data_IF_682734777477
#
_entry.id   IF_682734777477
#
_cell.length_a   1.000
_cell.length_b   1.000
_cell.length_c   1.000
_cell.angle_alpha   90.00
_cell.angle_beta   90.00
_cell.angle_gamma   90.00
#
_symmetry.space_group_name_H-M   'P 1'
#
loop_
_entity.id
_entity.type
_entity.pdbx_description
1 polymer ?
#
# COMPACT_ATOMS: atom_id res chain seq x y z
N UNK A 1 53.94 -20.89 25.92
CA UNK A 1 52.80 -21.27 26.28
C UNK A 1 51.66 -21.09 25.39
N UNK A 2 50.56 -21.77 25.30
CA UNK A 2 50.31 -21.92 23.76
C UNK A 2 49.12 -20.60 23.81
N UNK A 3 48.83 -20.04 22.47
CA UNK A 3 48.19 -19.12 22.31
C UNK A 3 46.95 -20.07 21.82
N UNK A 4 45.94 -19.83 22.45
CA UNK A 4 44.40 -20.32 22.34
C UNK A 4 43.48 -19.94 21.30
N UNK A 5 43.78 -20.00 20.00
CA UNK A 5 42.73 -19.23 18.86
C UNK A 5 41.06 -18.92 18.99
N UNK A 6 40.40 -19.25 19.80
CA UNK A 6 38.94 -19.59 20.02
C UNK A 6 38.10 -18.93 20.54
N UNK A 7 38.53 -17.48 20.61
CA UNK A 7 37.52 -16.37 19.78
C UNK A 7 36.62 -16.02 18.48
N UNK A 8 36.76 -16.98 17.89
CA UNK A 8 35.87 -16.99 16.53
C UNK A 8 34.96 -17.36 16.43
N UNK A 9 33.91 -16.67 16.13
CA UNK A 9 32.30 -16.66 15.75
C UNK A 9 31.21 -16.99 17.07
N UNK A 10 30.98 -15.97 17.49
CA UNK A 10 29.63 -15.95 18.05
C UNK A 10 28.66 -16.46 16.74
N UNK A 11 27.92 -17.53 17.34
CA UNK A 11 26.95 -17.99 16.69
C UNK A 11 25.99 -16.54 17.09
N UNK A 12 25.39 -15.99 16.00
CA UNK A 12 24.42 -14.64 16.29
C UNK A 12 23.38 -15.32 17.71
N UNK A 13 23.28 -14.05 18.59
CA UNK A 13 22.46 -14.69 19.23
C UNK A 13 20.97 -14.35 18.90
N UNK A 14 19.71 -15.26 18.99
CA UNK A 14 18.62 -15.19 18.92
C UNK A 14 18.25 -13.79 19.10
N UNK A 15 18.87 -12.87 20.20
CA UNK A 15 18.50 -11.56 20.68
C UNK A 15 18.83 -10.63 19.34
N UNK A 16 20.52 -10.70 18.50
CA UNK A 16 20.85 -9.43 17.61
C UNK A 16 19.87 -10.16 16.75
N UNK A 17 19.23 -11.47 16.41
CA UNK A 17 18.38 -11.43 15.11
C UNK A 17 16.97 -10.74 15.43
N UNK A 18 16.28 -10.85 16.09
CA UNK A 18 15.01 -10.30 16.72
C UNK A 18 15.27 -8.81 16.94
N UNK A 19 16.36 -8.07 17.78
CA UNK A 19 16.92 -6.81 17.95
C UNK A 19 16.96 -5.91 16.28
N UNK A 20 17.90 -6.66 15.36
CA UNK A 20 17.46 -6.19 13.55
C UNK A 20 16.44 -6.57 13.35
N UNK A 21 15.39 -7.45 13.53
CA UNK A 21 14.56 -7.80 13.01
C UNK A 21 13.43 -6.39 13.51
N UNK A 22 13.17 -6.53 14.29
CA UNK A 22 12.48 -5.34 14.88
C UNK A 22 12.56 -3.75 14.69
N UNK A 23 14.04 -3.54 14.33
CA UNK A 23 14.47 -1.88 14.05
C UNK A 23 13.87 -2.21 12.45
N UNK A 24 14.27 -3.17 11.56
CA UNK A 24 14.03 -3.47 10.27
C UNK A 24 12.45 -3.15 9.54
N UNK A 25 11.69 -3.69 10.78
CA UNK A 25 10.42 -3.75 10.67
C UNK A 25 9.56 -2.40 11.17
N UNK A 26 10.22 -1.72 12.14
CA UNK A 26 9.69 -0.36 12.75
C UNK A 26 10.31 1.00 10.96
N UNK A 27 11.48 0.39 10.74
CA UNK A 27 12.37 1.59 9.97
C UNK A 27 11.65 1.53 8.54
N UNK A 28 11.26 0.71 8.09
CA UNK A 28 9.95 0.01 6.91
C UNK A 28 8.74 0.41 7.08
N UNK A 29 8.26 -0.04 8.28
CA UNK A 29 7.03 0.61 8.54
C UNK A 29 6.63 2.49 8.58
N UNK A 30 7.56 3.27 9.29
CA UNK A 30 7.88 4.84 8.93
C UNK A 30 7.64 4.93 7.10
N UNK A 31 8.71 4.42 6.35
CA UNK A 31 9.23 4.13 5.28
C UNK A 31 7.58 4.05 4.70
N UNK A 32 7.20 2.93 4.92
CA UNK A 32 5.81 3.08 3.92
C UNK A 32 4.41 4.08 4.45
N UNK A 33 4.39 4.45 5.69
CA UNK A 33 3.23 4.86 6.34
C UNK A 33 3.60 6.86 6.13
N UNK A 34 4.90 6.89 5.78
CA UNK A 34 5.11 8.46 5.36
C UNK A 34 5.17 8.47 3.92
N UNK A 35 5.50 7.33 2.97
CA UNK A 35 5.13 7.11 1.68
C UNK A 35 3.78 7.31 1.42
N UNK A 36 2.49 6.88 2.24
CA UNK A 36 1.29 6.76 2.12
C UNK A 36 0.49 8.36 1.99
N UNK A 37 1.22 8.81 3.14
CA UNK A 37 0.98 10.30 3.93
C UNK A 37 1.48 11.02 2.85
N UNK A 38 2.32 10.80 2.23
CA UNK A 38 3.04 11.91 0.89
C UNK A 38 2.44 11.90 -0.12
N UNK A 39 2.07 10.04 -0.60
CA UNK A 39 1.44 10.23 -2.32
C UNK A 39 -0.07 11.10 -1.88
N UNK A 40 -0.76 10.49 -0.43
CA UNK A 40 -2.35 11.36 -0.40
C UNK A 40 -1.81 12.56 -0.20
N UNK A 41 -1.11 13.23 0.45
CA UNK A 41 -0.74 14.50 0.49
C UNK A 41 -0.69 15.57 -0.92
N UNK A 42 0.12 14.84 -1.72
CA UNK A 42 0.62 15.31 -3.23
C UNK A 42 -0.66 15.38 -4.10
N UNK A 43 -1.91 13.91 -3.93
CA UNK A 43 -2.81 13.81 -5.11
C UNK A 43 -3.56 14.90 -4.63
N UNK A 44 -3.76 15.16 -3.23
CA UNK A 44 -4.61 16.39 -2.61
C UNK A 44 -4.28 17.55 -3.45
N UNK A 45 -3.02 17.72 -3.22
CA UNK A 45 -2.33 18.99 -3.64
C UNK A 45 -2.26 19.38 -5.50
N UNK A 46 -2.70 18.24 -6.14
CA UNK A 46 -2.50 18.24 -7.23
C UNK A 46 -3.93 18.21 -7.55
N UNK A 47 -5.08 17.47 -7.05
CA UNK A 47 -6.51 17.85 -7.14
C UNK A 47 -6.93 18.92 -6.81
N UNK A 48 -6.35 19.81 -5.85
CA UNK A 48 -6.27 21.40 -5.58
C UNK A 48 -6.12 22.31 -6.62
N UNK A 49 -4.80 22.18 -7.18
CA UNK A 49 -4.34 23.09 -8.55
C UNK A 49 -5.00 22.84 -9.63
N UNK A 50 -5.54 21.72 -10.08
CA UNK A 50 -6.12 21.28 -10.89
C UNK A 50 -7.79 22.15 -10.97
N UNK A 51 -7.97 21.69 -9.91
CA UNK A 51 -9.58 22.49 -9.43
C UNK A 51 -9.62 23.98 -9.98
N UNK A 52 -8.55 24.65 -8.81
CA UNK A 52 -8.14 26.27 -9.48
C UNK A 52 -7.83 27.00 -10.95
N UNK A 53 -7.51 25.99 -11.55
CA UNK A 53 -7.25 25.72 -12.83
C UNK A 53 -8.36 26.08 -14.04
N UNK A 54 -9.27 24.80 -13.59
CA UNK A 54 -10.56 24.71 -13.95
C UNK A 54 -11.47 25.59 -13.34
N UNK A 55 -11.30 26.12 -12.87
CA UNK A 55 -12.30 26.82 -11.77
C UNK A 55 -12.07 28.54 -12.81
N UNK A 56 -10.82 28.63 -12.90
CA UNK A 56 -10.82 30.36 -13.91
C UNK A 56 -10.76 29.56 -15.46
N UNK A 57 -10.66 28.51 -15.94
CA UNK A 57 -10.73 28.23 -17.01
C UNK A 57 -12.82 28.35 -17.61
N UNK A 58 -13.22 27.74 -16.86
CA UNK A 58 -14.82 27.89 -16.46
C UNK A 58 -15.11 29.19 -16.68
N UNK A 59 -14.66 30.31 -15.39
CA UNK A 59 -14.92 31.52 -15.04
C UNK A 59 -14.76 32.39 -16.52
N UNK A 60 -13.90 32.03 -17.38
CA UNK A 60 -13.13 32.98 -18.00
C UNK A 60 -13.46 32.58 -19.74
N UNK A 61 -13.52 31.05 -20.02
CA UNK A 61 -13.71 30.38 -21.47
C UNK A 61 -14.50 29.55 -21.38
N UNK A 62 -15.42 29.70 -21.04
CA UNK A 62 -16.87 28.91 -20.99
C UNK A 62 -17.90 29.05 -22.28
N UNK A 63 -17.04 28.80 -23.22
CA UNK A 63 -17.17 28.95 -24.70
C UNK A 63 -18.82 27.45 -24.57
N UNK A 64 -19.06 27.91 -25.95
CA UNK A 64 -20.02 26.86 -26.56
C UNK A 64 -19.64 25.44 -26.70
N UNK A 65 -18.01 25.26 -27.22
CA UNK A 65 -17.24 24.13 -26.99
C UNK A 65 -17.52 23.19 -26.10
N UNK A 66 -17.58 23.27 -24.76
CA UNK A 66 -17.36 22.96 -23.69
C UNK A 66 -18.99 22.11 -23.22
N UNK A 67 -20.09 22.97 -24.02
CA UNK A 67 -21.25 23.20 -23.54
C UNK A 67 -21.40 21.58 -24.94
N UNK A 68 -21.23 21.26 -26.44
CA UNK A 68 -20.87 20.66 -26.82
C UNK A 68 -20.60 19.52 -26.56
N UNK A 69 -18.94 19.46 -25.89
CA UNK A 69 -19.10 18.05 -25.22
C UNK A 69 -19.29 17.73 -24.21
N UNK A 70 -19.84 18.65 -23.58
CA UNK A 70 -20.86 17.82 -21.94
C UNK A 70 -22.29 16.76 -23.18
N UNK A 71 -22.70 17.42 -23.70
CA UNK A 71 -23.70 17.16 -24.61
C UNK A 71 -23.39 15.90 -25.28
N UNK A 72 -22.00 16.02 -26.00
CA UNK A 72 -21.96 14.61 -26.57
C UNK A 72 -21.66 13.55 -25.80
N UNK A 73 -20.99 13.70 -24.24
CA UNK A 73 -20.83 13.00 -23.55
C UNK A 73 -22.28 12.36 -22.96
N UNK A 74 -22.88 12.70 -22.73
CA UNK A 74 -24.61 12.66 -21.80
C UNK A 74 -25.35 11.46 -23.32
N UNK A 75 -25.26 11.55 -24.35
CA UNK A 75 -25.89 11.12 -25.84
C UNK A 75 -24.97 9.90 -25.75
N UNK A 76 -23.76 9.67 -25.39
CA UNK A 76 -22.90 8.43 -25.16
C UNK A 76 -23.11 7.86 -24.18
N UNK A 77 -23.70 8.07 -22.86
CA UNK A 77 -24.52 7.39 -22.00
C UNK A 77 -25.79 6.61 -22.29
N UNK A 78 -26.50 7.24 -23.57
CA UNK A 78 -27.85 6.72 -24.00
C UNK A 78 -28.95 7.94 -24.01
N UNK A 79 -28.87 9.30 -23.36
CA UNK A 79 -29.29 9.95 -23.35
C UNK A 79 -30.19 10.61 -24.33
N UNK A 80 -31.23 10.71 -24.66
CA UNK A 80 -32.08 11.30 -25.74
C UNK A 80 -31.27 12.88 -26.02
N UNK A 81 -31.37 13.06 -26.91
CA UNK A 81 -30.71 14.43 -27.50
C UNK A 81 -31.31 15.94 -27.08
N UNK A 82 -32.68 15.66 -26.79
CA UNK A 82 -33.57 16.40 -26.35
C UNK A 82 -33.02 16.84 -24.72
N UNK A 83 -32.85 15.68 -24.11
CA UNK A 83 -32.88 15.03 -22.51
C UNK A 83 -31.55 15.65 -22.40
N UNK A 84 -30.16 15.57 -23.17
CA UNK A 84 -29.28 15.97 -22.91
C UNK A 84 -28.83 17.39 -22.98
N UNK A 85 -29.85 18.00 -24.05
CA UNK A 85 -29.56 19.38 -24.63
C UNK A 85 -29.92 20.20 -23.13
N UNK A 86 -31.02 20.11 -22.58
CA UNK A 86 -31.97 20.47 -21.62
C UNK A 86 -31.03 20.12 -19.95
N UNK A 87 -30.66 19.24 -19.39
CA UNK A 87 -29.34 18.79 -19.17
C UNK A 87 -28.41 19.89 -18.92
N UNK A 88 -27.73 20.19 -20.03
CA UNK A 88 -26.57 20.57 -20.63
C UNK A 88 -26.73 22.07 -19.94
N UNK A 89 -28.17 22.82 -20.69
CA UNK A 89 -28.48 23.88 -20.72
C UNK A 89 -28.75 24.27 -18.91
N UNK A 90 -29.17 23.42 -18.02
CA UNK A 90 -29.61 23.89 -16.98
C UNK A 90 -27.80 23.48 -16.08
N UNK A 91 -27.20 22.97 -16.57
CA UNK A 91 -25.44 23.04 -16.04
C UNK A 91 -24.71 24.05 -16.44
N UNK A 92 -25.15 24.56 -17.53
CA UNK A 92 -23.89 25.98 -17.98
C UNK A 92 -24.44 27.17 -16.65
N UNK A 93 -25.73 27.23 -16.32
CA UNK A 93 -26.05 28.51 -14.98
C UNK A 93 -25.31 28.21 -13.94
N UNK A 94 -24.89 27.00 -13.64
CA UNK A 94 -23.65 26.88 -12.30
C UNK A 94 -22.43 26.35 -12.75
N UNK A 95 -21.44 27.22 -12.50
CA UNK A 95 -20.50 27.14 -12.73
C UNK A 95 -19.18 26.15 -12.44
N UNK A 96 -20.49 25.75 -10.64
CA UNK A 96 -19.55 24.60 -9.71
C UNK A 96 -20.21 23.19 -10.44
N UNK A 97 -21.11 23.14 -10.81
CA UNK A 97 -21.54 22.14 -11.84
C UNK A 97 -20.29 21.64 -13.30
N UNK A 98 -20.79 22.72 -13.81
CA UNK A 98 -19.05 22.99 -14.70
C UNK A 98 -18.07 22.44 -14.62
N UNK A 99 -17.18 22.83 -13.83
CA UNK A 99 -15.92 22.69 -13.38
C UNK A 99 -16.09 21.04 -12.59
N UNK A 100 -16.77 20.87 -11.70
CA UNK A 100 -17.16 19.56 -11.38
C UNK A 100 -16.94 18.19 -12.67
N UNK A 101 -17.80 18.71 -13.42
CA UNK A 101 -18.33 17.76 -14.73
C UNK A 101 -16.53 17.69 -15.21
N UNK A 102 -16.19 18.91 -15.53
CA UNK A 102 -14.71 18.84 -16.59
C UNK A 102 -13.45 18.39 -15.56
N UNK A 103 -13.54 18.47 -14.60
CA UNK A 103 -12.86 17.81 -13.34
C UNK A 103 -12.43 16.14 -13.67
N UNK A 104 -14.20 15.77 -13.97
CA UNK A 104 -14.64 14.33 -13.84
C UNK A 104 -14.16 14.07 -15.23
N UNK A 105 -14.27 14.64 -16.36
CA UNK A 105 -13.93 14.65 -17.54
C UNK A 105 -12.17 14.17 -17.98
N UNK A 106 -11.54 14.76 -17.30
CA UNK A 106 -10.34 14.30 -16.91
C UNK A 106 -9.51 13.38 -16.20
N UNK A 107 -10.70 12.90 -15.34
CA UNK A 107 -10.57 11.38 -14.78
C UNK A 107 -9.56 12.05 -13.46
N UNK A 108 -10.33 13.36 -12.99
CA UNK A 108 -10.08 13.73 -11.28
C UNK A 108 -11.29 13.80 -10.34
N UNK A 109 -11.27 12.60 -10.05
CA UNK A 109 -12.47 12.68 -9.27
C UNK A 109 -12.04 13.62 -7.57
N UNK A 110 -13.06 14.78 -7.14
CA UNK A 110 -13.03 15.35 -6.13
C UNK A 110 -12.29 14.92 -5.16
N UNK A 111 -10.94 15.15 -4.75
CA UNK A 111 -10.64 14.74 -3.33
C UNK A 111 -11.46 14.61 -1.99
N UNK A 112 -12.09 13.63 -1.60
CA UNK A 112 -12.59 13.14 -0.55
C UNK A 112 -12.39 14.35 0.39
N UNK A 113 -12.72 15.18 0.48
CA UNK A 113 -12.59 16.23 2.00
C UNK A 113 -12.91 15.09 3.37
N UNK A 114 -13.36 14.17 3.52
CA UNK A 114 -13.09 13.27 4.99
C UNK A 114 -11.99 12.58 5.03
N UNK A 115 -10.82 12.42 3.90
CA UNK A 115 -9.97 11.66 3.83
C UNK A 115 -8.76 13.05 4.12
N UNK A 116 -7.66 12.57 5.33
CA UNK A 116 -6.65 13.06 5.86
C UNK A 116 -5.63 12.48 5.55
N UNK A 117 -4.82 12.81 4.62
CA UNK A 117 -3.38 12.38 4.52
C UNK A 117 -2.78 11.57 5.57
N UNK A 118 -2.99 12.29 6.76
CA UNK A 118 -2.02 12.03 7.52
C UNK A 118 -2.89 10.45 8.89
N UNK A 119 -3.83 10.40 8.36
CA UNK A 119 -4.88 9.24 8.87
C UNK A 119 -4.08 7.74 7.88
N UNK A 120 -4.15 8.20 6.84
CA UNK A 120 -4.13 7.52 5.68
C UNK A 120 -2.88 6.66 5.99
N UNK A 121 -1.57 7.22 6.01
CA UNK A 121 0.04 7.27 6.72
C UNK A 121 0.39 6.01 7.82
N UNK A 122 -1.10 7.16 8.68
CA UNK A 122 -1.00 5.83 10.33
C UNK A 122 -1.58 4.79 10.11
N UNK A 123 -2.24 4.98 9.53
CA UNK A 123 -2.74 3.35 9.35
C UNK A 123 -1.84 2.43 8.68
N UNK A 124 -1.74 2.65 7.46
CA UNK A 124 -0.70 2.12 6.77
C UNK A 124 0.71 1.77 7.89
N UNK A 125 1.61 2.56 8.79
CA UNK A 125 2.20 2.37 9.59
C UNK A 125 1.55 1.43 11.03
N UNK A 126 0.41 1.27 11.23
CA UNK A 126 0.25 0.73 12.47
C UNK A 126 -0.27 -0.88 12.14
N UNK A 127 -0.87 -0.67 10.39
CA UNK A 127 -0.93 -1.90 10.23
C UNK A 127 0.27 -2.87 9.74
N UNK A 128 1.47 -2.21 9.39
CA UNK A 128 2.88 -2.91 8.52
C UNK A 128 3.27 -3.50 10.15
N UNK A 129 3.46 -2.59 11.09
CA UNK A 129 3.74 -3.11 12.49
C UNK A 129 2.74 -3.98 12.99
N UNK A 130 1.73 -4.07 12.93
CA UNK A 130 0.54 -5.76 13.14
C UNK A 130 0.98 -6.43 12.47
N UNK A 131 1.33 -6.21 11.47
CA UNK A 131 0.92 -8.06 10.53
C UNK A 131 2.64 -7.98 10.39
N UNK A 132 3.86 -7.36 9.98
CA UNK A 132 4.83 -7.49 9.90
C UNK A 132 5.69 -7.84 10.98
N UNK A 133 5.27 -7.79 12.45
CA UNK A 133 5.66 -8.54 13.70
C UNK A 133 5.36 -9.80 13.70
N UNK A 134 4.33 -10.22 13.01
CA UNK A 134 3.97 -12.02 13.09
C UNK A 134 4.85 -12.82 13.31
N UNK A 135 5.95 -12.83 12.25
CA UNK A 135 6.97 -13.74 12.48
C UNK A 135 8.66 -13.46 13.43
N UNK A 136 8.45 -12.32 13.86
CA UNK A 136 9.12 -12.01 14.97
C UNK A 136 8.53 -12.60 16.35
N UNK A 137 6.88 -12.48 16.40
CA UNK A 137 5.87 -12.85 17.92
C UNK A 137 6.76 -14.38 17.60
N UNK A 138 6.21 -15.09 16.67
CA UNK A 138 6.59 -16.53 16.37
C UNK A 138 7.72 -16.90 17.10
N UNK A 139 8.92 -16.33 17.03
CA UNK A 139 10.73 -16.95 17.83
C UNK A 139 10.43 -16.05 19.09
N UNK A 140 9.72 -15.08 19.42
CA UNK A 140 9.80 -14.87 20.84
C UNK A 140 8.59 -15.90 21.80
N UNK A 141 7.93 -15.78 21.39
CA UNK A 141 7.13 -16.96 22.02
C UNK A 141 7.20 -18.39 21.87
N UNK A 142 8.21 -19.21 20.91
CA UNK A 142 8.78 -20.45 20.77
C UNK A 142 10.27 -20.62 21.64
N UNK A 143 10.73 -19.66 22.31
CA UNK A 143 12.00 -19.33 23.04
C UNK A 143 12.07 -20.52 24.45
N UNK A 144 10.81 -20.21 25.11
CA UNK A 144 10.77 -21.15 26.49
C UNK A 144 10.03 -21.97 26.24
N UNK A 145 9.85 -22.37 25.21
CA UNK A 145 8.70 -24.14 24.68
C UNK A 145 9.94 -25.20 23.67
N UNK A 146 11.01 -24.31 23.29
CA UNK A 146 12.03 -25.08 22.44
C UNK A 146 13.02 -24.59 22.09
N UNK A 147 14.43 -25.44 21.98
CA UNK A 147 15.51 -25.04 21.63
C UNK A 147 15.53 -25.35 20.31
N UNK A 148 14.99 -26.19 19.62
CA UNK A 148 15.25 -26.80 18.41
C UNK A 148 14.54 -25.80 17.34
N UNK A 149 15.83 -25.10 16.64
CA UNK A 149 16.06 -23.55 15.90
C UNK A 149 15.15 -24.31 14.13
N UNK A 150 14.68 -25.43 14.02
CA UNK A 150 13.77 -25.94 12.99
C UNK A 150 12.83 -25.71 13.34
N UNK A 151 12.38 -25.55 14.72
CA UNK A 151 10.87 -25.63 15.00
C UNK A 151 10.46 -24.55 15.28
N UNK A 152 11.49 -23.57 15.72
CA UNK A 152 11.16 -21.92 15.38
C UNK A 152 11.05 -21.53 13.86
N UNK A 153 11.95 -21.97 12.96
CA UNK A 153 11.50 -21.63 11.49
C UNK A 153 10.45 -21.77 11.41
N UNK A 154 9.71 -23.22 11.78
CA UNK A 154 8.53 -23.41 11.26
C UNK A 154 7.39 -22.91 11.74
N UNK A 155 7.38 -22.41 12.84
CA UNK A 155 6.30 -21.88 13.81
C UNK A 155 6.65 -20.26 13.27
N UNK A 156 7.48 -19.62 12.47
CA UNK A 156 7.37 -17.98 12.37
C UNK A 156 6.59 -18.15 10.73
N UNK A 157 7.15 -19.27 9.65
CA UNK A 157 6.62 -19.70 8.24
C UNK A 157 4.78 -19.98 8.76
N UNK A 158 4.78 -20.69 9.64
CA UNK A 158 3.20 -20.59 9.98
C UNK A 158 2.36 -19.29 10.21
N UNK A 159 2.84 -18.75 10.85
CA UNK A 159 2.57 -17.31 11.80
C UNK A 159 2.31 -16.29 10.91
N UNK A 160 3.35 -16.13 9.78
CA UNK A 160 3.49 -15.59 8.39
C UNK A 160 2.27 -15.58 7.86
N UNK A 161 2.42 -17.09 7.40
CA UNK A 161 1.52 -17.36 6.32
C UNK A 161 -0.11 -16.91 6.70
N UNK A 162 -0.19 -17.28 8.36
CA UNK A 162 -1.55 -17.23 9.12
C UNK A 162 -1.90 -15.36 8.81
N UNK A 163 -0.96 -14.53 9.34
CA UNK A 163 -0.75 -12.85 8.77
C UNK A 163 -1.28 -12.60 7.56
N UNK A 164 -0.72 -13.33 6.20
CA UNK A 164 -0.70 -13.12 5.05
C UNK A 164 -2.12 -13.54 4.85
N UNK A 165 -2.70 -14.39 5.11
CA UNK A 165 -4.06 -14.95 4.71
C UNK A 165 -4.55 -13.90 5.37
N UNK A 166 -4.46 -14.02 6.66
CA UNK A 166 -5.73 -12.63 7.23
C UNK A 166 -5.77 -11.18 6.33
N UNK A 167 -4.60 -10.66 6.16
CA UNK A 167 -4.35 -9.67 5.33
C UNK A 167 -5.06 -9.80 3.78
N UNK A 168 -5.05 -11.04 3.83
CA UNK A 168 -5.57 -11.12 2.22
C UNK A 168 -7.03 -11.61 2.31
N UNK A 169 -7.56 -12.29 2.88
CA UNK A 169 -9.32 -11.82 3.35
C UNK A 169 -9.49 -10.73 4.00
N UNK A 170 -9.36 -9.72 4.35
CA UNK A 170 -9.23 -8.36 4.64
C UNK A 170 -9.18 -7.60 3.57
N UNK A 171 -8.37 -7.55 2.79
CA UNK A 171 -8.04 -6.88 1.40
C UNK A 171 -9.77 -7.21 0.51
N UNK A 172 -9.73 -8.80 0.50
CA UNK A 172 -10.98 -9.53 -0.21
C UNK A 172 -12.23 -9.03 0.01
N UNK A 173 -12.51 -8.98 1.25
CA UNK A 173 -13.79 -8.44 1.77
C UNK A 173 -14.19 -6.79 1.54
N UNK A 174 -12.60 -5.99 1.39
CA UNK A 174 -13.07 -4.50 1.46
C UNK A 174 -13.35 -4.45 -0.38
N UNK A 175 -12.44 -4.84 -0.96
CA UNK A 175 -13.08 -4.87 -2.69
C UNK A 175 -13.84 -6.13 -3.05
N UNK A 176 -15.03 -6.70 -2.07
CA UNK A 176 -15.61 -7.37 -2.79
C UNK A 176 -15.42 -8.91 -3.94
N UNK A 177 -14.29 -8.70 -3.68
CA UNK A 177 -13.24 -9.59 -4.34
C UNK A 177 -13.64 -11.21 -3.90
N UNK A 178 -13.09 -12.23 -4.58
CA UNK A 178 -13.07 -13.76 -3.86
C UNK A 178 -12.14 -13.88 -3.08
N UNK A 179 -12.07 -14.13 -1.89
CA UNK A 179 -11.84 -14.54 -0.77
C UNK A 179 -10.54 -15.59 -0.98
N UNK A 180 -10.95 -16.37 -1.77
CA UNK A 180 -9.85 -17.83 -1.67
C UNK A 180 -8.72 -17.63 -2.90
N UNK A 181 -9.14 -16.28 -3.90
CA UNK A 181 -7.96 -15.78 -4.79
C UNK A 181 -7.21 -14.72 -4.10
N UNK A 182 -7.66 -13.90 -4.07
CA UNK A 182 -7.00 -12.73 -2.94
C UNK A 182 -5.99 -13.42 -1.64
N UNK A 183 -6.06 -14.20 -0.76
CA UNK A 183 -5.68 -15.25 0.14
C UNK A 183 -4.27 -15.79 -0.66
N UNK A 184 -4.42 -16.98 -1.96
CA UNK A 184 -3.79 -17.15 -2.26
C UNK A 184 -2.63 -16.34 -3.61
N UNK A 185 -3.10 -15.26 -3.94
CA UNK A 185 -2.48 -14.43 -4.39
C UNK A 185 -1.33 -13.58 -3.23
N UNK A 186 -1.89 -13.05 -2.36
CA UNK A 186 -1.36 -12.68 -1.16
C UNK A 186 0.12 -13.42 -0.45
N UNK A 187 -0.70 -14.87 -0.54
CA UNK A 187 0.19 -15.44 -0.04
C UNK A 187 1.43 -16.16 -1.08
N UNK A 188 0.91 -16.05 -1.81
CA UNK A 188 1.91 -16.70 -3.26
C UNK A 188 3.31 -15.06 -3.23
N UNK A 189 2.50 -14.14 -2.60
CA UNK A 189 3.44 -12.68 -2.77
C UNK A 189 4.40 -12.50 -2.03
N UNK A 190 3.79 -13.27 -0.59
CA UNK A 190 4.45 -13.46 0.20
C UNK A 190 5.75 -14.79 0.15
N UNK A 191 5.18 -15.71 -0.39
CA UNK A 191 6.58 -17.03 -0.43
C UNK A 191 7.64 -16.24 -1.43
N UNK A 192 7.51 -15.89 -2.95
CA UNK A 192 8.21 -14.70 -3.32
C UNK A 192 9.12 -14.00 -3.30
N UNK A 193 8.89 -13.06 -2.08
CA UNK A 193 9.79 -12.10 -1.78
C UNK A 193 10.22 -13.10 -0.31
N UNK A 194 9.97 -14.14 0.20
CA UNK A 194 10.68 -14.91 1.17
C UNK A 194 11.69 -15.73 0.51
N UNK A 195 11.17 -16.54 -0.89
CA UNK A 195 12.28 -16.95 -1.25
C UNK A 195 13.52 -16.18 -2.01
N UNK A 196 12.90 -15.11 -2.33
CA UNK A 196 14.40 -13.86 -2.47
C UNK A 196 15.13 -13.54 -1.49
N UNK A 197 14.69 -13.08 -0.23
CA UNK A 197 15.69 -13.15 0.84
C UNK A 197 16.19 -14.31 0.87
N UNK A 198 15.76 -15.28 1.11
CA UNK A 198 16.64 -16.43 1.81
C UNK A 198 17.11 -16.79 0.52
N UNK A 199 17.74 -16.40 -0.83
CA UNK A 199 18.36 -16.53 -1.43
C UNK A 199 19.69 -15.60 -1.73
N UNK A 200 18.77 -14.38 -0.92
CA UNK A 200 20.17 -13.65 -0.95
C UNK A 200 20.95 -13.65 0.14
N UNK A 201 19.99 -13.89 1.13
CA UNK A 201 20.91 -14.14 2.28
C UNK A 201 22.04 -15.57 2.38
N UNK A 202 21.63 -16.83 1.53
CA UNK A 202 22.58 -17.73 0.97
C UNK A 202 23.51 -17.39 0.30
N UNK A 203 23.20 -16.49 -0.71
CA UNK A 203 24.39 -15.87 -1.38
C UNK A 203 25.16 -15.49 -0.91
N UNK A 204 24.80 -14.22 -0.47
CA UNK A 204 25.84 -13.81 0.78
C UNK A 204 26.71 -14.00 1.39
N UNK A 205 26.34 -15.64 2.13
CA UNK A 205 26.86 -16.08 2.78
C UNK A 205 28.44 -16.87 2.69
N UNK A 206 27.53 -17.40 1.11
CA UNK A 206 28.59 -18.35 0.24
C UNK A 206 29.89 -17.80 0.02
N UNK A 207 28.97 -16.01 -0.83
CA UNK A 207 30.14 -15.32 -1.13
C UNK A 207 31.23 -14.37 -0.29
N UNK A 208 31.13 -14.10 1.08
CA UNK A 208 31.56 -13.43 2.11
C UNK A 208 32.49 -14.13 2.94
N UNK A 209 32.39 -16.12 2.38
CA UNK A 209 33.51 -16.71 3.02
C UNK A 209 33.26 -17.28 4.78
N UNK A 210 31.77 -17.46 4.48
CA UNK A 210 31.25 -17.71 6.02
C UNK A 210 31.16 -19.10 5.83
N UNK A 211 31.63 -20.28 4.61
CA UNK A 211 31.89 -21.67 4.80
C UNK A 211 33.33 -21.70 5.59
N UNK A 212 32.75 -22.54 6.98
CA UNK A 212 34.19 -23.70 7.59
C UNK A 212 32.71 -24.51 8.13
#
# INVERSE_FOLDING_TARGET
MSYNPKEGYRKQNPVDVLVLGFANLVADGISMGFGDFMSSSSEKAVAAKERAVTEWDVANHSGPEELVELLRRYQALGMDINDATTVVSIFAKYNNILVHEKMMAHGMLPPDEAEKPWKNGLVTFAAFLVFGSAPLLSFIILIPFTNDDSVKFVGACILSALALALLGAAKAKIAGQNYAFSVAVTLFNGAIAAAAAYALGWALKNIAGLEN
#
